data_IF_977575690036
#
_entry.id   IF_977575690036
#
_cell.length_a   1.000
_cell.length_b   1.000
_cell.length_c   1.000
_cell.angle_alpha   90.00
_cell.angle_beta   90.00
_cell.angle_gamma   90.00
#
_symmetry.space_group_name_H-M   'P 1'
#
loop_
_entity.id
_entity.type
_entity.pdbx_description
1 polymer ?
#
# COMPACT_ATOMS: atom_id res chain seq x y z
N UNK A 1 -4.82 -12.86 -22.22
CA UNK A 1 -5.42 -12.45 -20.68
C UNK A 1 -4.70 -10.48 -20.75
N UNK A 2 -4.00 -10.04 -21.46
CA UNK A 2 -3.13 -8.91 -21.39
C UNK A 2 -4.03 -7.92 -21.68
N UNK A 3 -5.43 -8.24 -22.40
CA UNK A 3 -6.42 -7.05 -22.51
C UNK A 3 -7.31 -6.84 -21.37
N UNK A 4 -7.29 -7.79 -20.40
CA UNK A 4 -7.90 -7.83 -19.19
C UNK A 4 -7.06 -6.60 -18.28
N UNK A 5 -5.78 -7.46 -18.26
CA UNK A 5 -4.79 -6.36 -17.07
C UNK A 5 -4.71 -4.85 -17.67
N UNK A 6 -4.62 -4.87 -18.87
CA UNK A 6 -5.11 -3.30 -19.46
C UNK A 6 -6.21 -2.80 -18.81
N UNK A 7 -7.11 -3.49 -19.17
CA UNK A 7 -8.35 -2.64 -18.83
C UNK A 7 -9.07 -2.53 -17.77
N UNK A 8 -8.59 -3.24 -16.73
CA UNK A 8 -8.18 -3.29 -14.83
C UNK A 8 -7.04 -2.24 -14.56
N UNK A 9 -6.10 -2.14 -14.88
CA UNK A 9 -4.94 -0.84 -14.78
C UNK A 9 -5.91 0.65 -15.28
N UNK A 10 -6.60 0.61 -16.03
CA UNK A 10 -6.70 1.81 -16.69
C UNK A 10 -8.29 2.30 -15.65
N UNK A 11 -9.03 1.44 -15.71
CA UNK A 11 -9.95 1.59 -14.55
C UNK A 11 -9.72 1.76 -13.34
N UNK A 12 -8.76 1.14 -12.49
CA UNK A 12 -7.79 1.72 -11.07
C UNK A 12 -7.16 3.00 -11.02
N UNK A 13 -6.72 3.11 -12.59
CA UNK A 13 -6.30 4.63 -12.51
C UNK A 13 -6.82 5.38 -12.92
N UNK A 14 -7.96 5.43 -12.99
CA UNK A 14 -9.17 6.31 -13.56
C UNK A 14 -10.09 6.56 -12.29
N UNK A 15 -10.44 5.47 -11.23
CA UNK A 15 -10.42 5.50 -9.77
C UNK A 15 -10.06 5.94 -8.99
N UNK A 16 -8.96 6.20 -8.80
CA UNK A 16 -7.77 6.30 -7.81
C UNK A 16 -7.50 8.34 -8.27
N UNK A 17 -7.28 8.18 -9.82
CA UNK A 17 -7.40 10.06 -10.49
C UNK A 17 -9.14 10.19 -9.32
N UNK A 18 -10.35 10.09 -9.56
CA UNK A 18 -11.29 10.71 -9.16
C UNK A 18 -10.90 11.08 -7.67
N UNK A 19 -10.59 10.03 -6.78
CA UNK A 19 -10.10 9.97 -5.28
C UNK A 19 -9.24 10.53 -4.55
N UNK A 20 -8.45 11.29 -6.25
CA UNK A 20 -6.77 11.72 -5.39
C UNK A 20 -6.98 12.91 -5.22
N UNK A 21 -7.79 13.86 -5.34
CA UNK A 21 -8.32 14.94 -4.61
C UNK A 21 -9.78 14.79 -3.74
N UNK A 22 -8.86 14.77 -2.39
CA UNK A 22 -10.20 14.51 -1.51
C UNK A 22 -11.23 15.52 -1.12
N UNK A 23 -12.32 15.25 -1.43
CA UNK A 23 -13.69 16.49 -1.55
C UNK A 23 -13.79 16.50 0.19
N UNK A 24 -13.31 15.60 1.45
CA UNK A 24 -13.08 16.13 2.50
C UNK A 24 -11.82 16.75 2.71
N UNK A 25 -12.14 17.91 3.58
CA UNK A 25 -11.70 18.89 4.14
C UNK A 25 -10.19 17.83 5.40
N UNK A 26 -9.23 17.00 4.78
CA UNK A 26 -8.56 16.27 6.30
C UNK A 26 -7.95 17.33 6.72
N UNK A 27 -8.43 17.09 8.26
CA UNK A 27 -7.80 17.55 9.45
C UNK A 27 -6.25 17.17 9.32
N UNK A 28 -5.60 17.97 9.98
CA UNK A 28 -4.06 17.93 10.46
C UNK A 28 -3.94 15.79 11.09
N UNK A 29 -5.00 15.38 12.18
CA UNK A 29 -5.03 15.07 12.63
C UNK A 29 -5.26 13.46 11.61
N UNK A 30 -6.02 13.58 10.54
CA UNK A 30 -6.27 12.09 9.90
C UNK A 30 -5.42 11.94 8.94
N UNK A 31 -4.71 13.21 8.43
CA UNK A 31 -3.35 13.18 8.07
C UNK A 31 -2.15 12.04 8.78
N UNK A 32 -1.87 12.84 9.87
CA UNK A 32 -1.01 12.03 10.94
C UNK A 32 -1.45 10.38 11.02
N UNK A 33 -2.61 10.08 11.30
CA UNK A 33 -3.20 9.01 11.02
C UNK A 33 -2.78 8.05 10.07
N UNK A 34 -3.01 9.13 8.51
CA UNK A 34 -2.70 8.22 7.70
C UNK A 34 -1.04 7.90 7.24
N UNK A 35 -0.63 8.97 7.65
CA UNK A 35 1.17 8.66 7.53
C UNK A 35 1.81 7.60 8.52
N UNK A 36 1.20 7.43 10.03
CA UNK A 36 1.50 6.36 10.71
C UNK A 36 0.83 4.89 10.19
N UNK A 37 -0.03 4.78 9.43
CA UNK A 37 -0.35 3.50 8.64
C UNK A 37 0.33 3.68 8.16
N UNK A 38 0.50 4.03 6.83
CA UNK A 38 2.03 3.47 6.20
C UNK A 38 3.44 3.60 6.84
N UNK A 39 3.80 3.90 7.75
CA UNK A 39 4.96 4.09 8.72
C UNK A 39 4.78 2.00 8.78
N UNK A 40 3.15 1.95 9.51
CA UNK A 40 3.16 0.90 10.04
C UNK A 40 3.41 -0.33 9.29
N UNK A 41 2.53 0.00 8.18
CA UNK A 41 2.89 -1.04 6.86
C UNK A 41 4.32 -1.48 6.23
N UNK A 42 4.82 -0.22 6.32
CA UNK A 42 6.47 -0.79 6.16
C UNK A 42 7.70 -1.44 7.21
N UNK A 43 7.16 -1.37 8.64
CA UNK A 43 7.61 -1.86 9.48
C UNK A 43 7.00 -3.55 9.21
N UNK A 44 5.51 -3.88 9.51
CA UNK A 44 5.29 -4.96 9.06
C UNK A 44 5.90 -5.84 8.17
N UNK A 45 5.99 -4.76 6.55
CA UNK A 45 6.88 -5.25 5.00
C UNK A 45 8.03 -5.66 6.03
N UNK A 46 8.71 -5.08 6.59
CA UNK A 46 10.42 -5.10 7.28
C UNK A 46 10.34 -6.55 7.45
N UNK A 47 9.51 -6.37 8.67
CA UNK A 47 9.56 -7.04 9.50
C UNK A 47 9.68 -8.75 9.11
N UNK A 48 8.30 -8.80 8.15
CA UNK A 48 7.82 -10.38 7.52
C UNK A 48 9.52 -10.65 6.56
N UNK A 49 10.63 -10.12 5.97
CA UNK A 49 11.42 -9.98 5.15
C UNK A 49 11.89 -10.52 5.72
N UNK A 50 12.31 -9.89 7.28
CA UNK A 50 14.26 -10.44 8.07
C UNK A 50 13.54 -11.76 8.51
N UNK A 51 12.01 -11.95 8.73
CA UNK A 51 11.79 -13.54 9.76
C UNK A 51 11.74 -14.14 8.56
N UNK A 52 11.25 -14.02 7.42
CA UNK A 52 11.44 -14.79 6.54
C UNK A 52 12.69 -15.38 5.80
N UNK A 53 13.74 -14.78 5.96
CA UNK A 53 15.27 -14.59 5.79
C UNK A 53 15.86 -15.57 6.82
N UNK A 54 15.60 -14.85 8.00
CA UNK A 54 15.80 -15.83 9.38
C UNK A 54 15.53 -17.38 9.25
N UNK A 55 14.41 -17.22 9.29
CA UNK A 55 13.57 -18.83 9.17
C UNK A 55 14.24 -19.53 8.10
N UNK A 56 14.25 -18.91 6.89
CA UNK A 56 14.96 -19.76 5.53
C UNK A 56 16.37 -19.73 5.79
N UNK A 57 17.02 -19.50 6.35
CA UNK A 57 18.46 -19.62 6.70
C UNK A 57 18.33 -20.81 7.78
N UNK A 58 17.64 -21.12 8.96
CA UNK A 58 17.44 -21.84 10.04
C UNK A 58 17.12 -23.48 9.54
N UNK A 59 16.48 -23.40 8.14
CA UNK A 59 15.51 -24.48 7.64
C UNK A 59 16.63 -25.41 6.69
N UNK A 60 17.90 -24.82 6.36
CA UNK A 60 19.02 -25.20 5.71
C UNK A 60 20.36 -25.41 6.37
#
# INVERSE_FOLDING_TARGET
MGRIFESLKTQIREVNRRYATPEITMTPFVKFCLVSLRVYLLVLVTLLIVKFVLVARQAL
#
